data_IF_054592305051
#
_entry.id   IF_054592305051
#
_cell.length_a   1.000
_cell.length_b   1.000
_cell.length_c   1.000
_cell.angle_alpha   90.00
_cell.angle_beta   90.00
_cell.angle_gamma   90.00
#
_symmetry.space_group_name_H-M   'P 1'
#
loop_
_entity.id
_entity.type
_entity.pdbx_description
1 polymer ?
#
# COMPACT_ATOMS: atom_id res chain seq x y z
N UNK A 1 14.93 -10.03 1.62
CA UNK A 1 14.76 -8.63 1.51
C UNK A 1 13.18 -8.12 1.43
N UNK A 2 11.89 -8.68 0.78
CA UNK A 2 10.57 -9.02 1.05
C UNK A 2 10.23 -8.17 3.22
N UNK A 3 10.80 -8.85 4.13
CA UNK A 3 10.72 -8.69 6.02
C UNK A 3 11.07 -6.95 5.95
N UNK A 4 12.19 -6.59 5.02
CA UNK A 4 12.81 -5.09 5.23
C UNK A 4 11.46 -4.50 4.88
N UNK A 5 10.83 -4.81 3.83
CA UNK A 5 9.74 -3.82 2.84
C UNK A 5 8.30 -3.51 4.45
N UNK A 6 8.23 -4.65 4.53
CA UNK A 6 6.84 -4.70 5.60
C UNK A 6 7.74 -3.66 6.89
N UNK A 7 8.42 -3.48 7.58
CA UNK A 7 9.27 -2.13 8.43
C UNK A 7 8.80 -1.30 7.55
N UNK A 8 9.27 -0.86 6.67
CA UNK A 8 9.69 0.63 5.70
C UNK A 8 8.07 0.91 5.67
N UNK A 9 6.96 -0.06 4.85
CA UNK A 9 5.83 -0.29 4.48
C UNK A 9 4.50 0.67 5.74
N UNK A 10 5.32 -0.31 7.10
CA UNK A 10 4.68 0.28 8.03
C UNK A 10 4.13 2.00 8.50
N UNK A 11 5.69 2.44 7.98
CA UNK A 11 5.98 4.01 8.10
C UNK A 11 5.34 4.64 7.03
N UNK A 12 5.47 4.08 5.89
CA UNK A 12 4.97 5.30 5.00
C UNK A 12 3.45 5.11 4.76
N UNK A 13 2.68 4.32 5.28
CA UNK A 13 1.37 4.08 5.46
C UNK A 13 0.70 4.84 6.60
N UNK A 14 1.54 5.08 7.57
CA UNK A 14 0.97 5.40 8.94
C UNK A 14 0.19 6.78 9.06
N UNK A 15 0.17 7.58 7.87
CA UNK A 15 -0.52 8.87 7.91
C UNK A 15 -1.99 8.49 7.18
N UNK A 16 -2.39 7.46 6.93
CA UNK A 16 -3.66 6.74 5.70
C UNK A 16 -4.46 6.41 7.16
N UNK A 17 -5.67 6.13 7.41
CA UNK A 17 -7.05 6.33 7.55
C UNK A 17 -7.86 5.54 7.53
N UNK A 18 -8.78 4.99 8.17
CA UNK A 18 -9.37 3.79 8.18
C UNK A 18 -9.63 2.88 6.59
N UNK A 19 -7.76 2.38 6.67
CA UNK A 19 -7.45 1.82 6.09
C UNK A 19 -6.84 0.37 6.32
N UNK A 20 -7.19 -0.89 6.04
CA UNK A 20 -7.11 -2.11 6.39
C UNK A 20 -6.20 -2.83 4.86
N UNK A 21 -4.67 -2.25 5.21
CA UNK A 21 -3.84 -2.54 4.36
C UNK A 21 -3.19 -4.06 3.70
N UNK A 22 -3.60 -4.70 2.66
CA UNK A 22 -2.81 -6.28 2.41
C UNK A 22 -1.61 -5.50 1.01
N UNK A 23 -0.17 -5.60 1.24
CA UNK A 23 0.23 -5.09 -0.06
C UNK A 23 0.68 -7.20 -0.78
N UNK A 24 0.60 -7.08 -1.97
CA UNK A 24 0.96 -8.21 -2.82
C UNK A 24 1.52 -7.97 -4.19
N UNK A 25 2.98 -8.74 -3.89
CA UNK A 25 3.91 -8.86 -5.47
C UNK A 25 3.58 -9.42 -6.55
N UNK A 26 4.39 -9.25 -7.23
CA UNK A 26 4.03 -10.16 -8.45
C UNK A 26 4.54 -11.66 -8.24
N UNK A 27 5.22 -11.84 -7.49
CA UNK A 27 5.53 -13.42 -7.60
C UNK A 27 4.56 -14.17 -6.11
N UNK A 28 3.16 -13.38 -5.89
CA UNK A 28 2.33 -13.90 -4.79
C UNK A 28 2.81 -13.79 -3.52
N UNK A 29 3.85 -13.00 -3.37
CA UNK A 29 4.00 -12.73 -1.75
C UNK A 29 3.13 -12.06 -1.32
N UNK A 30 2.47 -11.85 0.28
CA UNK A 30 1.78 -10.84 0.92
C UNK A 30 2.57 -10.50 1.64
N UNK A 31 2.08 -9.09 1.85
CA UNK A 31 2.28 -8.26 3.14
C UNK A 31 0.89 -8.11 4.14
N UNK A 32 0.40 -8.25 4.95
CA UNK A 32 -0.67 -7.69 5.12
C UNK A 32 0.27 -6.83 6.69
N UNK A 33 -0.23 -4.88 5.97
CA UNK A 33 0.36 -4.23 6.77
C UNK A 33 -0.93 -3.76 8.18
N UNK A 34 -1.81 -4.14 8.25
CA UNK A 34 -3.20 -4.24 9.25
C UNK A 34 -3.54 -2.31 8.73
N UNK A 35 -4.15 -2.42 9.71
CA UNK A 35 -4.31 -0.75 9.93
C UNK A 35 -6.64 -1.00 10.71
N UNK A 36 -7.22 -0.26 11.12
CA UNK A 36 -8.35 -0.26 11.75
C UNK A 36 -9.56 -0.02 10.97
N UNK A 37 -9.36 -0.66 9.97
CA UNK A 37 -10.10 0.39 8.93
C UNK A 37 -10.82 -0.78 7.41
N UNK A 38 -11.14 0.15 6.35
CA UNK A 38 -11.69 -1.39 5.37
C UNK A 38 -10.69 -1.53 4.43
N UNK A 39 -10.79 -2.91 3.94
CA UNK A 39 -9.79 -3.30 3.13
C UNK A 39 -9.32 -2.96 2.40
N UNK A 40 -8.13 -3.17 1.53
CA UNK A 40 -7.49 -2.72 0.32
C UNK A 40 -6.09 -3.77 0.30
N UNK A 41 -6.27 -4.12 -1.16
CA UNK A 41 -4.99 -4.67 -2.01
C UNK A 41 -4.21 -3.94 -2.54
N UNK A 42 -3.26 -3.47 -2.44
CA UNK A 42 -1.56 -3.15 -3.39
C UNK A 42 -1.36 -3.95 -3.87
N UNK A 43 -1.65 -3.46 -5.15
CA UNK A 43 -0.84 -4.91 -5.82
C UNK A 43 0.05 -4.22 -7.31
N UNK A 44 1.33 -4.94 -6.59
CA UNK A 44 2.25 -4.35 -7.90
C UNK A 44 3.86 -5.23 -8.35
N UNK A 45 4.68 -4.46 -8.82
CA UNK A 45 6.21 -5.22 -8.43
C UNK A 45 6.84 -4.38 -7.56
N UNK A 46 7.83 -5.07 -6.69
CA UNK A 46 8.36 -4.55 -5.45
C UNK A 46 8.90 -2.88 -5.40
N UNK A 47 9.62 -2.90 -6.68
CA UNK A 47 9.88 -1.04 -7.31
C UNK A 47 8.76 -0.06 -7.09
N UNK A 48 7.44 -0.62 -8.11
CA UNK A 48 6.57 0.08 -8.10
C UNK A 48 5.57 0.28 -7.00
N UNK A 49 5.02 -0.68 -6.17
CA UNK A 49 5.12 -0.86 -4.68
C UNK A 49 5.22 0.35 -3.72
N UNK A 50 7.18 0.32 -3.73
CA UNK A 50 7.74 1.51 -3.19
C UNK A 50 7.38 2.51 -3.53
N UNK A 51 7.44 2.85 -4.94
CA UNK A 51 7.17 4.46 -5.48
C UNK A 51 6.02 4.90 -4.86
N UNK A 52 4.52 3.79 -5.14
CA UNK A 52 3.43 4.55 -4.48
C UNK A 52 3.23 4.66 -3.24
N UNK A 53 3.81 3.87 -2.37
CA UNK A 53 3.81 4.30 -1.01
C UNK A 53 5.01 5.48 -0.85
N UNK A 54 5.37 6.08 -1.31
CA UNK A 54 6.60 7.30 -1.53
C UNK A 54 5.68 8.60 -1.95
N UNK A 55 4.88 8.42 -2.03
CA UNK A 55 3.59 8.95 -3.17
C UNK A 55 3.64 9.44 -4.18
N UNK A 56 4.51 8.69 -4.90
CA UNK A 56 4.59 8.85 -6.80
C UNK A 56 3.62 7.93 -7.44
N UNK A 57 2.51 8.31 -7.01
CA UNK A 57 1.23 7.05 -7.66
C UNK A 57 1.83 7.48 -9.19
N UNK A 58 1.16 8.29 -9.78
CA UNK A 58 1.09 8.89 -11.03
C UNK A 58 2.25 8.16 -11.64
N UNK A 59 3.60 7.65 -11.12
CA UNK A 59 4.74 7.00 -11.89
C UNK A 59 4.47 5.28 -11.49
N UNK A 60 3.97 4.86 -10.53
CA UNK A 60 3.60 3.75 -10.44
C UNK A 60 3.02 2.54 -10.99
N UNK A 61 3.14 1.57 -11.64
CA UNK A 61 2.40 0.67 -11.89
C UNK A 61 1.61 -0.15 -11.36
N UNK A 62 0.70 0.20 -10.44
CA UNK A 62 0.01 -0.58 -9.34
C UNK A 62 -1.68 -0.93 -9.27
N UNK A 63 -2.11 -2.20 -9.09
CA UNK A 63 -3.13 -2.20 -8.73
C UNK A 63 -3.81 -2.01 -7.61
N UNK A 64 -5.19 -1.25 -7.31
CA UNK A 64 -5.86 -1.55 -6.37
C UNK A 64 -7.00 -1.93 -6.09
N UNK A 65 -7.68 -3.14 -5.42
CA UNK A 65 -8.72 -3.80 -5.19
C UNK A 65 -9.14 -3.34 -3.65
N UNK A 66 -10.66 -3.57 -3.83
CA UNK A 66 -11.09 -3.90 -2.26
C UNK A 66 -11.88 -2.80 -1.92
N UNK A 67 -11.88 -1.95 -0.93
CA UNK A 67 -12.85 -1.11 -0.64
C UNK A 67 -12.72 -0.13 -1.01
N UNK A 68 -13.93 1.11 -2.26
CA UNK A 68 -14.12 1.99 -2.90
C UNK A 68 -13.20 2.97 -1.64
N UNK A 69 -13.73 3.17 -0.60
CA UNK A 69 -13.06 4.44 0.61
C UNK A 69 -11.59 4.08 0.46
N UNK A 70 -10.65 3.22 0.80
CA UNK A 70 -10.40 2.50 1.07
C UNK A 70 -9.76 2.87 -0.02
N UNK A 71 -9.63 2.29 -1.21
CA UNK A 71 -9.05 2.84 -2.39
C UNK A 71 -8.88 4.21 -2.72
N UNK A 72 -9.90 5.32 -2.31
CA UNK A 72 -9.85 6.20 -2.18
C UNK A 72 -8.78 7.47 -1.11
N UNK A 73 -8.54 6.69 -0.71
CA UNK A 73 -8.12 7.24 0.72
C UNK A 73 -6.51 6.52 0.47
N UNK A 74 -6.09 5.22 -0.17
CA UNK A 74 -5.11 5.23 -1.04
C UNK A 74 -4.38 5.80 -2.03
N UNK A 75 -5.08 6.65 -2.63
CA UNK A 75 -5.31 7.44 -3.91
C UNK A 75 -5.13 8.96 -3.67
N UNK A 76 -5.50 9.48 -2.24
CA UNK A 76 -5.76 10.90 -1.86
C UNK A 76 -4.89 11.13 -0.66
N UNK A 77 -5.16 10.36 0.34
CA UNK A 77 -4.64 10.26 1.41
C UNK A 77 -3.13 10.46 2.01
N UNK A 78 -2.54 10.70 3.31
CA UNK A 78 -0.69 10.76 3.72
C UNK A 78 -0.58 9.62 3.00
N UNK A 79 0.55 9.93 2.40
CA UNK A 79 1.75 8.29 2.04
C UNK A 79 3.12 9.60 2.18
N UNK A 80 4.60 7.93 2.66
CA UNK A 80 5.34 8.82 2.61
C UNK A 80 5.88 9.10 3.72
N UNK A 81 5.09 9.49 4.74
CA UNK A 81 5.59 9.58 5.93
C UNK A 81 5.38 10.66 7.20
#
# INVERSE_FOLDING_TARGET
MWAKQERFSKLLVRGLKGVDLTISNTAGETIYLGGGGKPVVLKGAPGEIALFLFGRRDHSEVELSGDPEAINEMKTGKLGG
#
